data_IF_819626509734
#
_entry.id   IF_819626509734
#
_cell.length_a   1.000
_cell.length_b   1.000
_cell.length_c   1.000
_cell.angle_alpha   90.00
_cell.angle_beta   90.00
_cell.angle_gamma   90.00
#
_symmetry.space_group_name_H-M   'P 1'
#
loop_
_entity.id
_entity.type
_entity.pdbx_description
1 polymer ?
#
# COMPACT_ATOMS: atom_id res chain seq x y z
N UNK A 1 -13.75 7.09 -12.78
CA UNK A 1 -13.77 6.43 -11.53
C UNK A 1 -14.46 5.69 -10.56
N UNK A 2 -13.84 4.59 -10.35
CA UNK A 2 -14.53 3.02 -9.75
C UNK A 2 -14.12 3.37 -8.14
N UNK A 3 -15.35 3.36 -7.30
CA UNK A 3 -15.16 3.36 -5.84
C UNK A 3 -15.02 1.98 -5.83
N UNK A 4 -13.89 1.77 -5.25
CA UNK A 4 -13.98 0.28 -4.17
C UNK A 4 -14.27 0.63 -2.67
N UNK A 5 -15.19 -0.19 -2.59
CA UNK A 5 -15.75 -0.49 -0.57
C UNK A 5 -14.67 -1.02 0.08
N UNK A 6 -13.65 -0.54 0.56
CA UNK A 6 -13.05 -1.95 1.26
C UNK A 6 -13.84 -1.89 2.87
N UNK A 7 -14.16 -3.28 3.20
CA UNK A 7 -14.97 -3.20 4.24
C UNK A 7 -13.84 -2.93 5.73
N UNK A 8 -14.04 -2.21 6.77
CA UNK A 8 -13.26 -2.39 7.58
C UNK A 8 -12.64 -0.79 7.91
N UNK A 9 -12.83 0.13 6.74
CA UNK A 9 -12.07 1.08 6.36
C UNK A 9 -13.57 2.29 7.26
N UNK A 10 -13.02 3.13 7.85
CA UNK A 10 -13.93 4.10 8.75
C UNK A 10 -14.52 5.96 7.78
N UNK A 11 -13.59 5.88 6.31
CA UNK A 11 -13.89 6.93 6.28
C UNK A 11 -13.93 5.88 4.41
N UNK A 12 -14.41 6.96 3.51
CA UNK A 12 -14.40 7.52 2.05
C UNK A 12 -13.31 7.75 1.84
N UNK A 13 -12.66 6.87 1.66
CA UNK A 13 -10.98 7.91 1.14
C UNK A 13 -11.24 7.97 -0.53
N UNK A 14 -10.48 8.45 -0.91
CA UNK A 14 -9.92 8.85 -2.31
C UNK A 14 -8.70 7.83 -2.29
N UNK A 15 -8.93 6.40 -2.77
CA UNK A 15 -8.18 5.49 -2.39
C UNK A 15 -7.55 5.53 -3.74
N UNK A 16 -5.81 5.66 -3.35
CA UNK A 16 -5.01 5.56 -4.58
C UNK A 16 -5.00 3.80 -5.04
N UNK A 17 -5.81 3.34 -5.52
CA UNK A 17 -5.58 2.25 -6.06
C UNK A 17 -4.66 1.89 -7.22
N UNK A 18 -3.60 1.80 -7.00
CA UNK A 18 -2.34 0.66 -7.66
C UNK A 18 -3.43 -0.64 -8.46
N UNK A 19 -3.16 -0.76 -9.50
CA UNK A 19 -4.14 -2.59 -9.20
C UNK A 19 -3.07 -3.57 -10.13
N UNK A 20 -2.10 -3.77 -8.91
CA UNK A 20 -1.04 -4.47 -9.11
C UNK A 20 -1.07 -5.99 -7.92
N UNK A 21 -1.02 -7.07 -8.27
CA UNK A 21 -0.60 -7.92 -7.23
C UNK A 21 0.53 -7.92 -7.33
N UNK A 22 0.53 -7.75 -5.11
CA UNK A 22 2.01 -7.23 -4.60
C UNK A 22 2.68 -8.86 -4.32
N UNK A 23 1.57 -9.60 -3.33
CA UNK A 23 2.48 -10.45 -2.96
C UNK A 23 2.27 -12.09 -3.98
N UNK A 24 1.88 -11.87 -4.90
CA UNK A 24 2.12 -12.24 -6.65
C UNK A 24 1.34 -13.73 -6.49
N UNK A 25 0.26 -13.21 -5.82
CA UNK A 25 -0.97 -14.82 -5.67
C UNK A 25 -1.54 -14.80 -6.91
N UNK A 26 -1.10 -13.84 -7.99
CA UNK A 26 -2.19 -14.10 -8.94
C UNK A 26 -3.67 -13.37 -8.66
N UNK A 27 -4.03 -12.62 -7.81
CA UNK A 27 -5.20 -11.73 -7.56
C UNK A 27 -4.28 -10.10 -7.29
N UNK A 28 -5.27 -9.58 -7.56
CA UNK A 28 -5.04 -7.77 -7.52
C UNK A 28 -5.02 -7.32 -6.25
N UNK A 29 -4.18 -6.63 -5.79
CA UNK A 29 -4.17 -6.13 -4.40
C UNK A 29 -4.73 -4.70 -4.53
N UNK A 30 -4.90 -4.08 -3.30
CA UNK A 30 -4.89 -2.69 -3.34
C UNK A 30 -4.22 -1.92 -1.72
N UNK A 31 -3.95 -0.31 -2.01
CA UNK A 31 -3.42 0.05 -1.23
C UNK A 31 -3.78 1.87 -1.26
N UNK A 32 -3.72 1.94 0.07
CA UNK A 32 -4.02 3.59 0.54
C UNK A 32 -3.77 4.25 1.66
N UNK A 33 -3.29 5.86 1.46
CA UNK A 33 -3.28 6.44 2.66
C UNK A 33 -4.47 7.33 3.08
N UNK A 34 -4.39 6.67 4.69
CA UNK A 34 -5.72 7.64 5.07
C UNK A 34 -5.77 8.97 5.26
N UNK A 35 -7.07 9.69 5.07
CA UNK A 35 -6.83 11.47 4.98
C UNK A 35 -6.55 11.79 6.58
N UNK A 36 -7.22 10.90 7.23
CA UNK A 36 -7.35 11.43 8.93
C UNK A 36 -6.00 10.80 10.00
N UNK A 37 -5.43 10.01 9.08
CA UNK A 37 -3.99 8.93 9.60
C UNK A 37 -2.66 9.33 9.28
N UNK A 38 -1.69 9.15 9.57
CA UNK A 38 -0.47 8.44 9.21
C UNK A 38 -0.34 7.10 8.43
N UNK A 39 -1.17 6.83 8.14
CA UNK A 39 -0.71 5.00 7.94
C UNK A 39 -1.53 4.92 6.54
N UNK A 40 -0.43 4.18 5.68
CA UNK A 40 -0.47 3.20 5.01
C UNK A 40 -0.81 2.22 5.00
N UNK A 41 -2.22 1.17 4.11
CA UNK A 41 -2.27 0.40 4.60
C UNK A 41 -2.93 -0.29 2.65
N UNK A 42 -1.59 -1.76 3.18
CA UNK A 42 -2.17 -2.44 1.79
C UNK A 42 -2.94 -3.43 2.35
N UNK A 43 -3.90 -3.89 1.16
CA UNK A 43 -4.65 -4.84 1.04
C UNK A 43 -4.73 -5.69 0.12
N UNK A 44 -4.15 -7.16 0.41
CA UNK A 44 -4.16 -8.13 -0.31
C UNK A 44 -5.74 -8.51 -0.81
N UNK A 45 -5.92 -9.00 -1.83
CA UNK A 45 -6.97 -9.26 -2.58
C UNK A 45 -7.10 -10.79 -2.30
N UNK A 46 -8.44 -11.22 -2.71
CA UNK A 46 -8.96 -12.45 -2.88
C UNK A 46 -10.31 -12.61 -4.20
N UNK A 47 -10.24 -14.33 -4.39
CA UNK A 47 -10.99 -14.82 -5.44
C UNK A 47 -12.13 -13.84 -5.64
N UNK A 48 -12.95 -13.49 -4.50
CA UNK A 48 -14.44 -12.71 -4.75
C UNK A 48 -14.41 -11.28 -4.41
N UNK A 49 -13.40 -11.22 -4.71
CA UNK A 49 -13.33 -9.33 -5.08
C UNK A 49 -13.35 -8.60 -3.80
N UNK A 50 -13.43 -8.94 -2.96
CA UNK A 50 -12.75 -8.10 -1.39
C UNK A 50 -11.33 -8.25 -0.93
N UNK A 51 -11.56 -7.81 0.63
CA UNK A 51 -9.80 -7.96 0.56
C UNK A 51 -9.97 -8.56 2.57
N UNK A 52 -9.24 -9.93 2.31
CA UNK A 52 -9.23 -10.09 3.53
C UNK A 52 -8.04 -10.06 4.59
N UNK A 53 -6.69 -9.62 3.88
CA UNK A 53 -5.62 -9.14 4.81
C UNK A 53 -5.01 -7.92 4.72
N UNK A 54 -4.48 -7.13 5.81
CA UNK A 54 -4.20 -5.98 6.18
C UNK A 54 -2.77 -5.79 6.64
N UNK A 55 -1.82 -5.67 5.51
CA UNK A 55 -0.57 -4.50 6.06
C UNK A 55 -1.01 -3.27 6.86
N UNK A 56 -0.25 -2.67 7.24
CA UNK A 56 -0.53 -1.62 7.85
C UNK A 56 0.84 -1.13 8.51
N UNK A 57 1.71 0.22 7.70
CA UNK A 57 2.48 1.02 7.62
C UNK A 57 2.30 2.22 7.99
N UNK A 58 2.89 2.59 9.35
CA UNK A 58 2.71 4.54 9.83
C UNK A 58 4.25 4.80 9.76
N UNK A 59 3.76 6.00 9.97
CA UNK A 59 4.93 6.90 9.60
C UNK A 59 4.68 7.85 8.16
N UNK A 60 3.56 7.18 7.36
CA UNK A 60 3.24 7.78 6.33
C UNK A 60 1.82 8.37 5.87
N UNK A 61 2.04 9.73 6.19
CA UNK A 61 0.71 11.00 5.65
C UNK A 61 0.04 10.81 4.64
N UNK A 62 -1.11 10.82 4.58
CA UNK A 62 -2.31 10.54 3.63
C UNK A 62 -1.98 11.00 2.57
N UNK A 63 -0.87 12.04 1.82
CA UNK A 63 -1.34 12.79 0.40
C UNK A 63 0.37 12.43 0.24
N UNK A 64 1.19 11.08 0.58
CA UNK A 64 1.70 10.23 0.11
C UNK A 64 1.75 9.73 -1.34
N UNK A 65 2.56 9.64 -2.11
CA UNK A 65 2.38 8.73 -3.48
C UNK A 65 3.29 8.12 -3.43
N UNK A 66 3.03 6.75 -4.13
CA UNK A 66 3.22 5.48 -4.02
C UNK A 66 3.43 5.03 -5.67
N UNK A 67 4.60 3.92 -5.79
CA UNK A 67 5.21 3.35 -6.90
C UNK A 67 5.68 2.13 -6.17
N UNK A 68 5.23 1.29 -7.22
CA UNK A 68 5.78 -0.52 -6.93
C UNK A 68 7.11 -1.11 -7.64
N UNK A 69 7.64 -1.36 -7.48
CA UNK A 69 8.73 -2.11 -8.04
C UNK A 69 9.34 -2.62 -7.09
N UNK A 70 10.33 -4.00 -7.74
CA UNK A 70 11.42 -5.02 -7.25
C UNK A 70 12.72 -4.11 -7.33
N UNK A 71 12.75 -3.14 -6.13
CA UNK A 71 14.12 -2.24 -6.11
C UNK A 71 14.76 -3.04 -5.55
N UNK A 72 15.03 -3.73 -4.86
CA UNK A 72 15.94 -4.29 -4.60
C UNK A 72 16.47 -5.44 -5.41
N UNK A 73 15.79 -5.96 -6.24
CA UNK A 73 16.20 -7.48 -7.15
C UNK A 73 15.90 -8.58 -6.53
N UNK A 74 15.27 -8.46 -5.45
CA UNK A 74 15.40 -9.92 -5.10
C UNK A 74 14.26 -10.83 -5.14
N UNK A 75 13.13 -10.06 -5.93
CA UNK A 75 12.23 -10.67 -7.27
C UNK A 75 10.45 -10.62 -5.75
N UNK A 76 10.65 -9.68 -4.80
CA UNK A 76 9.38 -9.17 -4.37
C UNK A 76 9.07 -7.49 -5.17
N UNK A 77 7.85 -7.20 -4.61
CA UNK A 77 7.77 -6.31 -5.09
C UNK A 77 7.86 -5.01 -3.70
N UNK A 78 8.17 -4.21 -3.42
CA UNK A 78 8.56 -2.87 -2.64
C UNK A 78 7.71 -1.66 -3.31
N UNK A 79 7.79 -0.58 -2.33
CA UNK A 79 6.95 0.31 -2.85
C UNK A 79 8.10 1.52 -2.67
N UNK A 80 7.76 2.59 -3.28
CA UNK A 80 8.58 3.35 -2.95
C UNK A 80 7.56 4.66 -2.94
N UNK A 81 7.88 5.58 -1.78
CA UNK A 81 6.88 6.34 -1.20
C UNK A 81 7.57 7.76 -1.73
N UNK A 82 6.67 8.09 -2.06
CA UNK A 82 6.91 10.30 -1.67
C UNK A 82 6.15 10.71 -0.79
N UNK A 83 7.01 11.42 0.31
CA UNK A 83 5.99 11.43 1.26
C UNK A 83 6.17 13.21 1.18
N UNK A 84 5.41 13.95 1.15
CA UNK A 84 5.20 15.53 1.20
C UNK A 84 4.88 15.56 2.62
N UNK A 85 5.84 16.23 3.33
CA UNK A 85 5.81 16.81 5.05
C UNK A 85 5.22 18.45 4.67
N UNK A 86 4.02 19.19 5.30
CA UNK A 86 3.52 20.22 4.75
C UNK A 86 4.63 21.13 5.37
N UNK A 87 5.20 22.11 4.33
CA UNK A 87 5.94 22.89 4.56
C UNK A 87 7.88 22.81 5.17
N UNK A 88 8.06 21.52 5.19
CA UNK A 88 9.44 20.88 4.89
C UNK A 88 10.51 20.48 3.85
N UNK A 89 10.14 19.46 3.70
CA UNK A 89 10.54 18.54 2.35
C UNK A 89 9.75 17.04 1.43
N UNK A 90 10.29 17.00 0.50
CA UNK A 90 10.00 15.90 0.09
C UNK A 90 10.94 14.28 0.57
N UNK A 91 10.38 13.47 1.22
CA UNK A 91 11.33 12.25 1.23
C UNK A 91 10.88 11.35 0.37
N UNK A 92 11.82 9.88 -0.09
CA UNK A 92 11.62 8.77 -0.71
C UNK A 92 11.59 7.84 0.87
N UNK A 93 10.75 6.91 0.52
CA UNK A 93 11.21 5.60 1.79
C UNK A 93 10.60 4.34 0.74
N UNK A 94 11.16 3.43 0.89
CA UNK A 94 11.65 2.06 0.67
C UNK A 94 11.23 1.14 1.15
N UNK A 95 10.11 0.04 1.01
CA UNK A 95 9.41 -0.94 2.06
C UNK A 95 9.20 -2.11 0.78
N UNK A 96 9.64 -2.89 1.68
CA UNK A 96 9.98 -4.44 0.99
C UNK A 96 8.81 -4.66 1.66
N UNK A 97 8.09 -5.79 0.35
CA UNK A 97 6.48 -6.56 0.84
C UNK A 97 6.90 -8.01 0.12
N UNK A 98 5.80 -8.87 0.07
CA UNK A 98 6.37 -10.41 0.20
C UNK A 98 7.46 -10.96 1.00
N UNK A 99 7.86 -10.20 1.36
CA UNK A 99 8.62 -11.22 2.57
C UNK A 99 7.79 -11.52 3.64
N UNK A 100 7.21 -12.64 3.15
CA UNK A 100 6.83 -13.50 4.26
C UNK A 100 8.19 -14.08 5.18
N UNK A 101 8.08 -14.15 6.13
CA UNK A 101 9.08 -13.97 6.96
C UNK A 101 9.99 -15.43 6.87
N UNK A 102 11.41 -15.98 7.01
CA UNK A 102 12.43 -15.93 8.27
C UNK A 102 13.95 -16.11 7.64
N UNK A 103 15.00 -15.16 8.35
CA UNK A 103 16.09 -16.01 8.35
C UNK A 103 15.96 -17.62 9.18
N UNK A 104 16.71 -18.53 8.57
CA UNK A 104 17.07 -19.87 8.92
C UNK A 104 17.27 -19.81 10.67
#
# INVERSE_FOLDING_TARGET
MRTIEIDGMPYKTEVLVCRKDIDRDGIIDAWCCDPGDTVMRIFYGNNDGRVFKRQSIGGVPAWSKGAFHDVDGDGDLDIVLKIEEPGRFTCFAWIPLGKTDVPE
#
